data_IF_514351637241
#
_entry.id   IF_514351637241
#
_cell.length_a   1.000
_cell.length_b   1.000
_cell.length_c   1.000
_cell.angle_alpha   90.00
_cell.angle_beta   90.00
_cell.angle_gamma   90.00
#
_symmetry.space_group_name_H-M   'P 1'
#
loop_
_entity.id
_entity.type
_entity.pdbx_description
1 polymer ?
#
# COMPACT_ATOMS: atom_id res chain seq x y z
N UNK A 1 9.83 18.20 -16.68
CA UNK A 1 10.44 19.65 -16.19
C UNK A 1 11.75 19.37 -15.62
N UNK A 2 12.45 20.26 -16.07
CA UNK A 2 13.87 20.09 -15.67
C UNK A 2 13.85 20.41 -14.30
N UNK A 3 14.60 19.72 -13.34
CA UNK A 3 14.40 19.47 -12.48
C UNK A 3 15.64 20.79 -11.64
N UNK A 4 16.28 21.39 -12.43
CA UNK A 4 17.61 22.59 -12.11
C UNK A 4 18.35 21.85 -11.24
N UNK A 5 18.65 20.53 -11.61
CA UNK A 5 20.11 19.91 -10.97
C UNK A 5 20.68 19.16 -12.25
N UNK A 6 22.56 19.47 -11.80
CA UNK A 6 22.89 19.03 -12.63
C UNK A 6 23.13 17.44 -12.77
N UNK A 7 23.79 17.19 -13.76
CA UNK A 7 23.89 15.73 -13.99
C UNK A 7 24.63 15.15 -13.02
N UNK A 8 25.87 15.45 -12.41
CA UNK A 8 26.81 14.83 -11.68
C UNK A 8 25.84 15.17 -9.59
N UNK A 9 24.77 16.13 -9.82
CA UNK A 9 24.08 15.85 -8.31
C UNK A 9 22.82 14.95 -8.48
N UNK A 10 22.15 14.79 -9.54
CA UNK A 10 21.72 13.80 -9.37
C UNK A 10 22.08 12.27 -9.61
N UNK A 11 23.29 12.22 -9.77
CA UNK A 11 23.78 10.72 -9.81
C UNK A 11 24.62 10.66 -8.43
N UNK A 12 24.88 11.77 -7.54
CA UNK A 12 25.11 11.89 -5.82
C UNK A 12 24.12 11.49 -5.49
N UNK A 13 22.78 11.99 -5.56
CA UNK A 13 21.04 11.95 -5.04
C UNK A 13 20.80 10.69 -5.36
N UNK A 14 21.17 9.85 -6.55
CA UNK A 14 20.81 8.16 -7.17
C UNK A 14 21.73 7.40 -5.79
N UNK A 15 22.81 7.97 -5.64
CA UNK A 15 23.95 7.04 -5.22
C UNK A 15 23.31 7.07 -3.81
N UNK A 16 22.96 7.94 -2.81
CA UNK A 16 22.63 7.85 -1.54
C UNK A 16 21.04 7.48 -1.46
N UNK A 17 20.04 7.01 -2.50
CA UNK A 17 18.71 6.78 -2.58
C UNK A 17 19.64 4.95 -2.35
N UNK A 18 20.46 4.55 -3.66
CA UNK A 18 20.50 3.64 -3.51
C UNK A 18 21.14 2.37 -2.41
N UNK A 19 21.75 3.55 -1.47
CA UNK A 19 22.30 2.95 -0.25
C UNK A 19 21.24 3.11 0.66
N UNK A 20 20.46 3.30 0.58
CA UNK A 20 18.93 3.70 1.53
C UNK A 20 18.14 2.54 0.96
N UNK A 21 18.09 1.43 0.20
CA UNK A 21 17.87 0.68 -0.55
C UNK A 21 18.62 -0.17 0.03
N UNK A 22 19.24 -0.42 -0.78
CA UNK A 22 20.49 -1.76 -0.54
C UNK A 22 20.38 -2.03 1.55
N UNK A 23 20.46 -1.35 2.16
CA UNK A 23 20.22 -1.17 3.81
C UNK A 23 18.86 -2.33 3.78
N UNK A 24 17.80 -2.07 3.55
CA UNK A 24 17.00 -2.56 3.54
C UNK A 24 16.34 -3.41 2.61
N UNK A 25 16.53 -4.02 1.03
CA UNK A 25 16.44 -5.17 0.39
C UNK A 25 17.85 -5.84 0.05
N UNK A 26 17.70 -7.27 0.35
CA UNK A 26 19.21 -7.57 0.22
C UNK A 26 19.51 -8.05 -1.11
N UNK A 27 18.58 -8.19 -2.25
CA UNK A 27 18.77 -8.19 -3.71
C UNK A 27 18.43 -7.00 -4.21
N UNK A 28 18.68 -6.43 -5.11
CA UNK A 28 18.70 -5.07 -5.59
C UNK A 28 19.45 -4.87 -6.85
N UNK A 29 18.95 -5.41 -8.52
CA UNK A 29 19.05 -5.70 -9.77
C UNK A 29 19.08 -3.75 -10.03
N UNK A 30 20.18 -4.02 -10.37
CA UNK A 30 20.28 -2.18 -11.33
C UNK A 30 20.53 -2.87 -12.77
N UNK A 31 19.92 -2.45 -13.63
CA UNK A 31 20.02 -2.42 -14.48
C UNK A 31 19.29 -0.92 -15.36
N UNK A 32 20.49 -0.80 -16.59
CA UNK A 32 20.28 0.71 -17.15
C UNK A 32 19.09 0.69 -18.20
N UNK A 33 18.74 1.43 -18.70
CA UNK A 33 17.37 1.89 -19.53
C UNK A 33 17.36 1.23 -20.66
N UNK A 34 18.71 1.59 -21.56
CA UNK A 34 19.27 0.60 -22.50
C UNK A 34 18.98 -0.29 -22.71
N UNK A 35 19.55 -1.14 -21.59
CA UNK A 35 20.05 -2.64 -21.37
C UNK A 35 18.52 -3.01 -20.99
N UNK A 36 17.41 -2.42 -20.55
CA UNK A 36 16.28 -2.82 -20.18
C UNK A 36 15.74 -2.54 -21.46
N UNK A 37 15.75 -2.19 -22.49
CA UNK A 37 15.02 -2.05 -23.68
C UNK A 37 15.66 -2.91 -24.85
N UNK A 38 16.31 -2.99 -24.44
CA UNK A 38 16.91 -4.54 -25.68
C UNK A 38 16.41 -5.32 -25.06
N UNK A 39 16.05 -5.57 -23.78
CA UNK A 39 15.55 -7.10 -23.32
C UNK A 39 14.41 -7.11 -23.49
N UNK A 40 13.39 -5.99 -23.22
CA UNK A 40 12.15 -6.30 -23.81
C UNK A 40 11.51 -5.98 -25.52
N UNK A 41 12.71 -5.58 -26.35
CA UNK A 41 12.45 -5.66 -27.55
C UNK A 41 12.70 -7.63 -28.39
N UNK A 42 13.86 -7.67 -27.57
CA UNK A 42 14.15 -9.19 -27.57
C UNK A 42 13.15 -10.35 -26.88
N UNK A 43 12.69 -10.20 -25.97
CA UNK A 43 11.42 -10.73 -25.20
C UNK A 43 10.05 -10.42 -25.17
N UNK A 44 9.55 -11.04 -25.97
CA UNK A 44 8.01 -11.13 -26.09
C UNK A 44 7.34 -11.05 -24.54
N UNK A 45 7.24 -12.24 -23.86
CA UNK A 45 7.28 -12.20 -22.46
C UNK A 45 7.30 -11.60 -21.52
N UNK A 46 8.50 -11.18 -21.20
CA UNK A 46 9.10 -10.22 -20.76
C UNK A 46 7.96 -8.52 -20.92
N UNK A 47 8.17 -8.26 -22.57
CA UNK A 47 7.43 -7.27 -22.69
C UNK A 47 5.76 -7.07 -22.45
N UNK A 48 5.36 -8.20 -22.24
CA UNK A 48 3.64 -8.56 -21.99
C UNK A 48 3.84 -8.59 -20.41
N UNK A 49 4.76 -8.87 -19.48
CA UNK A 49 4.87 -9.26 -18.33
C UNK A 49 4.87 -7.46 -17.87
N UNK A 50 5.52 -6.74 -18.24
CA UNK A 50 6.01 -5.19 -18.17
C UNK A 50 4.91 -4.65 -18.81
N UNK A 51 4.13 -4.90 -19.66
CA UNK A 51 3.15 -3.71 -19.78
C UNK A 51 1.84 -4.13 -19.34
N UNK A 52 1.65 -5.64 -18.65
CA UNK A 52 0.55 -5.63 -17.00
C UNK A 52 0.38 -5.70 -16.21
N UNK A 53 2.01 -4.89 -16.00
CA UNK A 53 2.52 -4.52 -14.44
C UNK A 53 1.84 -3.27 -13.74
N UNK A 54 0.90 -3.33 -13.31
CA UNK A 54 0.53 -2.30 -12.35
C UNK A 54 1.24 -2.14 -11.38
N UNK A 55 1.80 -0.68 -11.58
CA UNK A 55 2.86 -0.44 -10.34
C UNK A 55 1.58 0.48 -9.53
N UNK A 56 0.54 0.07 -8.76
CA UNK A 56 -0.27 0.92 -8.04
C UNK A 56 0.29 1.64 -7.08
N UNK A 57 1.73 1.79 -7.31
CA UNK A 57 2.69 3.25 -6.12
C UNK A 57 2.36 2.19 -4.82
N UNK A 58 3.28 3.09 -3.94
CA UNK A 58 2.51 3.00 -2.31
C UNK A 58 1.28 3.07 -2.41
N UNK A 59 0.38 2.51 -1.79
CA UNK A 59 -1.30 2.82 -1.02
C UNK A 59 -1.42 4.06 -0.97
N UNK A 60 -2.48 4.83 -1.37
CA UNK A 60 -2.93 6.02 -1.19
C UNK A 60 -3.61 5.98 0.67
N UNK A 61 -3.04 6.11 1.07
CA UNK A 61 -3.74 6.24 2.94
C UNK A 61 -5.20 7.12 3.16
N UNK A 62 -5.44 7.70 2.24
CA UNK A 62 -6.47 8.42 1.83
C UNK A 62 -7.67 7.46 2.09
N UNK A 63 -7.43 6.87 0.55
CA UNK A 63 -8.14 5.64 0.54
C UNK A 63 -8.11 4.45 0.85
N UNK A 64 -7.51 4.43 2.11
CA UNK A 64 -7.84 3.42 3.17
C UNK A 64 -8.54 3.92 4.20
N UNK A 65 -8.45 4.79 4.51
CA UNK A 65 -9.32 6.06 5.65
C UNK A 65 -10.72 5.28 5.75
N UNK A 66 -11.43 4.35 6.11
CA UNK A 66 -12.38 4.14 6.30
C UNK A 66 -13.30 4.30 7.63
N UNK A 67 -14.56 5.05 7.88
CA UNK A 67 -15.26 4.73 9.25
C UNK A 67 -15.89 3.85 10.16
N UNK A 68 -16.61 3.95 10.32
CA UNK A 68 -17.39 2.69 11.17
C UNK A 68 -18.28 1.71 10.23
N UNK A 69 -18.13 0.41 10.46
CA UNK A 69 -19.12 -0.44 10.15
C UNK A 69 -20.12 -0.45 10.19
N UNK A 70 -21.36 -0.22 9.31
CA UNK A 70 -22.48 0.11 9.48
C UNK A 70 -22.95 -0.78 8.55
N UNK A 71 -23.86 -2.04 9.07
CA UNK A 71 -24.44 -2.89 7.90
C UNK A 71 -25.12 -3.82 8.56
N UNK A 72 -26.65 -4.73 8.17
CA UNK A 72 -27.34 -5.83 8.95
C UNK A 72 -26.48 -6.63 8.11
N UNK A 73 -25.98 -7.61 9.07
CA UNK A 73 -25.78 -9.08 8.90
C UNK A 73 -26.50 -9.88 8.35
N UNK A 74 -28.04 -9.78 8.20
CA UNK A 74 -29.11 -10.03 7.48
C UNK A 74 -30.34 -9.16 7.46
N UNK A 75 -30.88 -9.61 6.58
CA UNK A 75 -32.16 -8.25 6.03
C UNK A 75 -33.21 -8.33 6.67
N UNK A 76 -33.82 -9.72 7.19
CA UNK A 76 -34.75 -10.47 7.63
C UNK A 76 -34.97 -11.48 8.32
N UNK A 77 -35.18 -11.31 10.07
CA UNK A 77 -34.71 -12.20 10.84
C UNK A 77 -36.41 -12.39 11.56
N UNK A 78 -36.91 -13.42 11.85
CA UNK A 78 -37.95 -13.84 12.92
C UNK A 78 -37.59 -14.68 13.74
N UNK A 79 -37.02 -13.76 14.78
CA UNK A 79 -36.74 -14.39 16.13
C UNK A 79 -38.05 -14.88 16.78
N UNK A 80 -39.04 -15.14 16.98
CA UNK A 80 -40.36 -15.58 17.48
C UNK A 80 -39.99 -17.04 16.87
N UNK A 81 -40.50 -16.83 15.48
CA UNK A 81 -40.75 -18.44 14.62
C UNK A 81 -39.68 -19.07 14.95
N UNK A 82 -37.99 -18.71 14.66
CA UNK A 82 -36.62 -19.23 15.48
C UNK A 82 -36.34 -19.41 16.75
N UNK A 83 -37.29 -19.32 17.77
CA UNK A 83 -37.33 -19.67 19.21
C UNK A 83 -36.07 -18.83 19.52
N UNK A 84 -35.62 -17.56 19.31
CA UNK A 84 -34.48 -16.95 19.70
C UNK A 84 -34.51 -15.55 20.32
N UNK A 85 -33.45 -15.25 21.26
CA UNK A 85 -34.11 -13.83 21.86
C UNK A 85 -33.15 -13.04 21.47
N UNK A 86 -33.35 -11.67 21.41
CA UNK A 86 -32.38 -10.31 20.65
C UNK A 86 -31.85 -10.16 22.10
N UNK A 87 -30.79 -9.30 21.54
CA UNK A 87 -30.18 -9.07 22.40
C UNK A 87 -29.47 -7.81 21.94
N UNK A 88 -28.77 -6.30 22.65
CA UNK A 88 -28.28 -5.53 22.02
C UNK A 88 -26.82 -5.10 22.75
N UNK A 89 -25.82 -5.09 21.55
CA UNK A 89 -24.26 -4.80 22.45
C UNK A 89 -23.96 -3.75 22.20
N UNK A 90 -23.82 -2.56 23.03
CA UNK A 90 -23.10 -1.33 22.39
C UNK A 90 -21.74 -1.21 23.81
N UNK A 91 -20.95 -0.43 22.55
CA UNK A 91 -19.05 -0.48 23.17
C UNK A 91 -19.29 1.18 23.70
N UNK A 92 -18.77 1.32 25.07
CA UNK A 92 -18.64 2.52 25.76
C UNK A 92 -17.27 3.07 25.35
N UNK A 93 -17.15 4.53 24.20
CA UNK A 93 -15.93 4.66 24.02
C UNK A 93 -15.32 3.94 23.35
N UNK A 94 -16.10 3.20 21.91
CA UNK A 94 -14.96 2.31 20.77
C UNK A 94 -13.80 2.94 20.21
N UNK A 95 -13.75 4.11 19.98
CA UNK A 95 -12.77 5.40 19.47
C UNK A 95 -11.72 5.00 20.54
N UNK A 96 -12.02 5.80 21.70
CA UNK A 96 -11.18 6.14 22.60
C UNK A 96 -10.37 5.09 22.96
N UNK A 97 -10.97 3.95 23.48
CA UNK A 97 -10.89 2.46 23.81
C UNK A 97 -9.70 1.94 23.20
N UNK A 98 -9.70 1.84 21.48
CA UNK A 98 -9.12 1.24 20.22
C UNK A 98 -7.88 2.49 20.48
N UNK A 99 -7.74 3.40 20.55
CA UNK A 99 -6.52 4.63 20.62
C UNK A 99 -5.60 4.10 21.84
N UNK A 100 -6.25 3.98 22.83
CA UNK A 100 -5.72 3.18 23.76
C UNK A 100 -4.90 2.10 23.68
N UNK A 101 -6.04 1.00 23.56
CA UNK A 101 -5.10 0.06 23.69
C UNK A 101 -4.30 -0.56 22.00
N UNK A 102 -4.47 -0.36 21.15
CA UNK A 102 -3.46 -0.38 19.91
C UNK A 102 -2.55 0.42 19.25
N UNK A 103 -1.28 -0.24 19.33
CA UNK A 103 -0.12 0.53 18.82
C UNK A 103 -0.50 1.06 17.06
N UNK A 104 -0.45 2.65 17.03
CA UNK A 104 -0.19 3.41 15.70
C UNK A 104 0.51 3.24 14.32
N UNK A 105 0.44 3.31 13.78
CA UNK A 105 2.23 3.86 12.98
C UNK A 105 2.20 5.19 13.12
N UNK A 106 3.37 5.64 13.37
CA UNK A 106 4.17 6.69 13.93
C UNK A 106 4.93 7.13 12.63
N UNK A 107 5.48 8.34 12.80
CA UNK A 107 6.61 8.59 11.92
C UNK A 107 5.72 9.24 10.62
N UNK A 108 6.94 9.45 9.33
CA UNK A 108 6.63 9.86 8.14
C UNK A 108 6.84 8.94 7.18
N UNK A 109 6.13 8.28 6.38
CA UNK A 109 5.80 7.25 5.53
C UNK A 109 7.01 7.48 4.73
N UNK A 110 7.96 6.32 4.65
CA UNK A 110 9.13 6.27 3.80
C UNK A 110 8.64 5.97 2.63
#
# INVERSE_FOLDING_TARGET
>A
MPNGKTVGETREDDGKRMEIIKKYIKNVDIIWECEIHQMLRRNQKMRKAFANYHNKGPINIRDCYFGGRTGPLHMHFDAEKEQHKIAYLDFNSLYPSTIATTSFPVGIRK
#
